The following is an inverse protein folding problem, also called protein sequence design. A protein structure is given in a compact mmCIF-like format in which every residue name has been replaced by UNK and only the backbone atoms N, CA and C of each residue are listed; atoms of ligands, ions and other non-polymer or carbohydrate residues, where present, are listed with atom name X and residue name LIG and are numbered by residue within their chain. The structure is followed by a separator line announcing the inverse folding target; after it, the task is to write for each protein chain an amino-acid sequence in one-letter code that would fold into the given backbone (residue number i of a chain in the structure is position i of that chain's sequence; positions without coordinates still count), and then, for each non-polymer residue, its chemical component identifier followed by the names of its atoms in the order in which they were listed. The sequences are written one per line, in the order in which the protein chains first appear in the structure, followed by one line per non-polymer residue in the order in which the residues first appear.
data_IF_383711577882
#
_entry.id   IF_383711577882
#
_cell.length_a   1.000
_cell.length_b   1.000
_cell.length_c   1.000
_cell.angle_alpha   90.00
_cell.angle_beta   90.00
_cell.angle_gamma   90.00
#
_symmetry.space_group_name_H-M   'P 1'
#
loop_
_entity.id
_entity.type
_entity.pdbx_description
1 polymer ?
#
# COMPACT_ATOMS: atom_id res chain seq x y z
N UNK A 1 91.58 15.51 17.14
CA UNK A 1 91.48 14.43 16.29
C UNK A 1 90.53 13.34 16.49
N UNK A 2 89.35 13.76 18.02
CA UNK A 2 89.04 12.47 18.35
C UNK A 2 87.70 12.82 17.91
N UNK A 3 86.69 14.28 17.64
CA UNK A 3 85.66 14.34 17.27
C UNK A 3 84.94 14.28 15.62
N UNK A 4 86.17 13.97 14.88
CA UNK A 4 85.08 13.54 13.87
C UNK A 4 85.14 11.94 13.87
N UNK A 5 85.70 11.04 14.38
CA UNK A 5 85.68 9.61 14.43
C UNK A 5 84.50 9.33 15.00
N UNK A 6 83.99 9.99 16.21
CA UNK A 6 82.10 10.41 16.53
C UNK A 6 81.18 10.21 15.44
N UNK A 7 81.55 11.58 14.99
CA UNK A 7 79.87 11.85 13.67
C UNK A 7 80.18 10.66 12.77
N UNK A 8 81.42 9.78 12.37
CA UNK A 8 81.71 9.21 11.46
C UNK A 8 80.65 7.56 11.73
N UNK A 9 81.19 6.89 13.38
CA UNK A 9 80.44 6.04 13.50
C UNK A 9 78.63 6.32 14.16
N UNK A 10 78.50 7.77 14.22
CA UNK A 10 76.99 7.90 14.24
C UNK A 10 75.97 8.04 13.03
N UNK A 11 76.80 8.48 11.83
CA UNK A 11 76.45 8.40 10.67
C UNK A 11 76.04 6.72 9.95
N UNK A 12 77.02 5.99 10.67
CA UNK A 12 76.60 4.68 9.65
C UNK A 12 75.60 4.13 10.69
N UNK A 13 75.47 4.33 12.16
CA UNK A 13 74.59 3.31 13.16
C UNK A 13 73.44 4.10 12.79
N UNK A 14 73.19 5.18 11.83
CA UNK A 14 71.92 6.21 12.18
C UNK A 14 71.29 5.51 10.63
N UNK A 15 72.36 5.29 9.09
CA UNK A 15 72.14 4.68 8.10
C UNK A 15 71.78 3.34 7.98
N UNK A 16 72.55 2.47 8.66
CA UNK A 16 71.79 0.88 8.87
C UNK A 16 70.58 0.70 9.67
N UNK A 17 69.85 1.64 10.32
CA UNK A 17 68.61 1.45 11.33
C UNK A 17 67.57 2.27 10.06
N UNK A 18 67.81 3.33 9.16
CA UNK A 18 67.30 3.61 8.39
C UNK A 18 66.95 2.26 7.24
N UNK A 19 67.86 1.66 6.85
CA UNK A 19 67.58 0.36 6.00
C UNK A 19 66.76 -0.42 6.38
N UNK A 20 67.00 -0.83 7.54
CA UNK A 20 66.00 -1.31 8.31
C UNK A 20 64.87 -1.77 8.29
N UNK A 21 64.32 -0.37 8.70
CA UNK A 21 63.15 0.36 9.15
C UNK A 21 62.45 0.15 7.53
N UNK A 22 63.46 0.80 6.48
CA UNK A 22 63.04 0.80 5.05
C UNK A 22 62.41 -0.65 4.61
N UNK A 23 63.26 -1.63 5.07
CA UNK A 23 62.99 -3.35 4.77
C UNK A 23 62.07 -3.78 5.71
N UNK A 24 61.58 -3.34 6.79
CA UNK A 24 60.80 -3.60 7.36
C UNK A 24 58.96 -3.12 6.84
N UNK A 25 59.29 -1.68 6.40
CA UNK A 25 58.33 -1.26 5.91
C UNK A 25 57.60 -2.24 4.26
N UNK A 26 59.09 -2.31 3.79
CA UNK A 26 58.89 -3.02 2.53
C UNK A 26 58.12 -4.63 2.47
N UNK A 27 58.44 -5.08 3.63
CA UNK A 27 58.02 -6.38 3.91
C UNK A 27 56.93 -6.41 4.76
N UNK A 28 56.09 -5.32 5.26
CA UNK A 28 54.26 -5.35 5.51
C UNK A 28 53.82 -4.52 4.43
N UNK A 29 54.40 -4.05 3.60
CA UNK A 29 54.03 -3.85 2.23
C UNK A 29 53.16 -4.75 1.36
N UNK A 30 54.32 -6.00 1.33
CA UNK A 30 53.72 -6.70 0.31
C UNK A 30 53.33 -7.88 1.31
N UNK A 31 53.10 -8.05 2.31
CA UNK A 31 52.44 -9.08 3.17
C UNK A 31 50.67 -8.16 2.97
N UNK A 32 49.99 -7.22 3.06
CA UNK A 32 49.06 -6.09 2.57
C UNK A 32 48.43 -6.25 1.31
N UNK A 33 49.38 -7.06 0.12
CA UNK A 33 48.56 -7.16 -1.44
C UNK A 33 47.65 -8.28 -1.46
N UNK A 34 47.10 -8.66 -0.21
CA UNK A 34 46.03 -9.56 -0.09
C UNK A 34 44.94 -8.95 -1.04
N UNK A 35 45.40 -8.09 -2.59
CA UNK A 35 43.84 -8.57 -3.37
C UNK A 35 42.94 -9.28 -2.77
N UNK A 36 41.68 -9.11 -2.12
CA UNK A 36 40.72 -9.74 -1.97
C UNK A 36 40.19 -9.97 -3.66
N UNK A 37 41.20 -11.15 -4.38
CA UNK A 37 40.21 -11.74 -5.66
C UNK A 37 39.27 -12.61 -5.12
N UNK A 38 37.84 -12.00 -4.98
CA UNK A 38 36.73 -12.74 -5.04
C UNK A 38 36.87 -13.53 -5.88
N UNK A 39 37.55 -14.40 -6.07
CA UNK A 39 37.28 -16.21 -6.91
C UNK A 39 36.01 -15.98 -6.88
N UNK A 40 34.97 -15.55 -8.19
CA UNK A 40 33.47 -15.91 -8.68
C UNK A 40 33.63 -17.72 -8.59
N UNK A 41 34.52 -17.95 -8.97
CA UNK A 41 34.35 -19.32 -8.84
C UNK A 41 33.99 -20.41 -7.45
N UNK A 42 35.31 -19.95 -6.96
CA UNK A 42 34.78 -20.58 -5.42
C UNK A 42 33.56 -20.55 -4.43
N UNK A 43 33.17 -19.05 -4.68
CA UNK A 43 31.64 -18.38 -4.36
C UNK A 43 30.81 -19.08 -5.12
N UNK A 44 30.83 -19.57 -6.29
CA UNK A 44 29.73 -20.10 -7.03
C UNK A 44 29.75 -21.71 -6.27
N UNK A 45 31.07 -22.50 -6.05
CA UNK A 45 31.09 -23.83 -5.54
C UNK A 45 30.40 -23.63 -4.10
N UNK A 46 31.17 -23.14 -3.15
CA UNK A 46 30.40 -22.71 -1.82
C UNK A 46 28.84 -22.57 -2.23
N UNK A 47 28.49 -21.79 -3.10
CA UNK A 47 26.92 -21.89 -2.92
C UNK A 47 26.24 -22.76 -3.40
N UNK A 48 27.01 -23.82 -4.32
CA UNK A 48 26.41 -24.99 -5.01
C UNK A 48 26.08 -26.18 -4.17
N UNK A 49 27.81 -25.83 -2.89
CA UNK A 49 27.04 -27.13 -1.64
C UNK A 49 26.56 -26.72 -0.78
N UNK A 50 26.14 -25.37 -0.68
CA UNK A 50 24.65 -24.67 0.44
C UNK A 50 23.55 -24.52 -0.38
N UNK A 51 23.20 -24.81 -1.37
CA UNK A 51 22.18 -24.59 -2.25
C UNK A 51 21.08 -25.63 -2.13
N UNK A 52 21.62 -26.76 -1.29
CA UNK A 52 19.74 -27.78 -0.74
C UNK A 52 19.73 -27.07 0.92
N UNK A 53 20.17 -26.85 1.02
CA UNK A 53 19.98 -25.78 2.52
C UNK A 53 19.24 -24.50 2.23
N UNK A 54 19.60 -23.56 0.97
CA UNK A 54 19.07 -22.52 0.78
C UNK A 54 17.89 -23.14 0.21
N UNK A 55 17.56 -23.84 -0.48
CA UNK A 55 16.07 -24.64 -1.07
C UNK A 55 15.10 -24.72 -0.33
N UNK A 56 15.54 -25.49 1.08
CA UNK A 56 15.03 -25.99 2.19
C UNK A 56 14.31 -24.73 2.89
N UNK A 57 14.93 -24.04 3.27
CA UNK A 57 14.80 -23.02 4.07
C UNK A 57 13.99 -21.96 3.55
N UNK A 58 13.98 -21.59 1.95
CA UNK A 58 13.27 -20.88 0.98
C UNK A 58 11.76 -21.61 1.41
N UNK A 59 11.78 -23.07 1.03
CA UNK A 59 10.38 -23.94 0.79
C UNK A 59 9.39 -23.81 2.41
N UNK A 60 10.40 -23.70 3.50
CA UNK A 60 10.25 -23.69 4.67
C UNK A 60 9.49 -22.20 5.18
N UNK A 61 10.13 -21.03 4.65
CA UNK A 61 9.40 -19.93 4.94
C UNK A 61 8.21 -19.12 3.97
N UNK A 62 8.28 -19.96 2.32
CA UNK A 62 7.67 -19.91 1.37
C UNK A 62 6.11 -20.41 1.92
N UNK A 63 5.84 -21.90 2.59
CA UNK A 63 5.04 -22.52 3.25
C UNK A 63 4.52 -21.59 4.83
N UNK A 64 5.71 -21.70 5.30
CA UNK A 64 5.14 -20.60 6.40
C UNK A 64 4.18 -19.30 6.58
N UNK A 65 4.63 -18.25 5.18
CA UNK A 65 3.99 -17.31 4.92
C UNK A 65 2.94 -17.03 4.10
N UNK A 66 2.58 -18.50 3.12
CA UNK A 66 1.67 -19.23 2.72
C UNK A 66 0.11 -19.50 3.91
N UNK A 67 0.80 -20.45 5.25
CA UNK A 67 -0.54 -20.56 6.15
C UNK A 67 -0.49 -19.33 6.05
N UNK A 68 0.32 -18.25 6.81
CA UNK A 68 -0.23 -16.99 7.66
C UNK A 68 -0.85 -16.34 6.85
N UNK A 69 -1.32 -16.20 5.49
CA UNK A 69 -1.38 -15.43 4.54
C UNK A 69 -2.67 -15.76 4.39
N UNK A 70 -3.11 -17.09 4.38
CA UNK A 70 -4.34 -18.33 4.43
C UNK A 70 -5.43 -17.75 5.55
N UNK A 71 -4.64 -18.39 7.03
CA UNK A 71 -5.74 -18.21 8.16
C UNK A 71 -5.67 -16.51 8.44
N UNK A 72 -4.84 -15.40 8.32
CA UNK A 72 -4.25 -14.28 9.50
C UNK A 72 -4.98 -13.69 7.92
N UNK A 73 -4.99 -13.60 6.87
CA UNK A 73 -6.02 -12.09 5.78
C UNK A 73 -7.88 -13.17 5.29
N UNK A 74 -8.76 -12.33 6.41
CA UNK A 74 -9.99 -12.89 5.56
C UNK A 74 -10.57 -11.66 4.25
N UNK A 75 -10.45 -12.44 3.46
CA UNK A 75 -10.77 -11.99 1.78
C UNK A 75 -12.05 -11.01 1.89
N UNK A 76 -11.76 -9.93 1.75
CA UNK A 76 -13.16 -8.32 1.44
C UNK A 76 -13.27 -8.30 0.13
N UNK A 77 -14.79 -8.83 -0.31
CA UNK A 77 -15.42 -8.94 -0.75
C UNK A 77 -15.79 -6.84 -1.39
N UNK A 78 -15.95 -6.44 -2.50
CA UNK A 78 -16.57 -5.25 -2.86
C UNK A 78 -17.68 -5.27 -3.98
N UNK A 79 -18.63 -4.23 -3.65
CA UNK A 79 -19.94 -4.59 -4.51
C UNK A 79 -19.93 -2.85 -4.54
N UNK A 80 -20.06 -2.80 -5.86
CA UNK A 80 -20.47 -1.05 -6.02
C UNK A 80 -21.96 -0.92 -7.07
N UNK A 81 -22.59 0.37 -6.75
CA UNK A 81 -23.84 0.47 -7.75
C UNK A 81 -23.23 2.03 -7.81
N UNK A 82 -24.12 2.53 -9.65
CA UNK A 82 -23.86 3.86 -9.46
C UNK A 82 -25.15 4.28 -9.92
N UNK A 83 -25.69 5.82 -9.51
CA UNK A 83 -26.79 6.26 -8.98
C UNK A 83 -26.39 7.87 -9.83
N UNK A 84 -27.50 8.55 -11.06
CA UNK A 84 -27.05 9.36 -11.63
C UNK A 84 -27.90 10.01 -11.29
N UNK A 85 -27.34 11.63 -10.84
CA UNK A 85 -28.33 12.33 -10.43
C UNK A 85 -29.26 13.55 -11.37
N UNK A 86 -30.36 13.44 -11.43
CA UNK A 86 -31.08 14.61 -12.27
C UNK A 86 -31.38 15.91 -11.70
N UNK A 87 -31.35 17.13 -12.07
CA UNK A 87 -31.96 18.19 -11.38
C UNK A 87 -33.13 18.21 -12.70
N UNK A 88 -34.54 18.96 -11.58
CA UNK A 88 -35.29 19.03 -12.03
C UNK A 88 -35.87 20.33 -13.13
N UNK A 89 -34.80 21.50 -12.93
CA UNK A 89 -34.53 22.39 -13.56
C UNK A 89 -34.27 22.42 -15.00
N UNK A 90 -34.59 22.42 -15.72
CA UNK A 90 -34.41 22.69 -17.22
C UNK A 90 -34.05 24.14 -18.04
N UNK A 91 -33.01 24.64 -16.91
CA UNK A 91 -32.75 25.94 -17.12
C UNK A 91 -31.01 25.57 -17.38
N UNK A 92 -30.71 26.19 -18.48
CA UNK A 92 -29.75 26.59 -19.40
C UNK A 92 -27.94 25.98 -19.04
N UNK A 93 -27.76 24.65 -19.76
CA UNK A 93 -26.76 23.52 -20.17
C UNK A 93 -25.87 24.40 -19.32
N UNK A 94 -25.45 25.57 -19.06
CA UNK A 94 -23.84 25.83 -18.30
C UNK A 94 -24.35 26.04 -17.01
N UNK A 95 -25.50 26.29 -16.25
CA UNK A 95 -25.76 26.28 -15.22
C UNK A 95 -25.88 24.91 -14.60
N UNK A 96 -26.71 23.96 -15.00
CA UNK A 96 -26.77 22.90 -15.11
C UNK A 96 -25.97 21.97 -14.77
N UNK A 97 -24.83 21.83 -14.88
CA UNK A 97 -23.31 20.83 -14.65
C UNK A 97 -22.69 21.55 -13.56
N UNK A 98 -22.94 22.73 -12.71
CA UNK A 98 -22.27 23.19 -11.62
C UNK A 98 -23.43 22.63 -10.78
N UNK A 99 -24.70 22.97 -11.05
CA UNK A 99 -25.83 22.65 -9.84
C UNK A 99 -25.77 21.03 -9.82
N UNK A 100 -25.28 20.00 -10.42
CA UNK A 100 -25.61 18.65 -10.65
C UNK A 100 -24.84 18.63 -9.93
N UNK A 101 -23.09 19.03 -10.09
CA UNK A 101 -22.16 18.48 -9.14
C UNK A 101 -22.59 18.76 -7.93
N UNK A 102 -23.17 19.53 -7.42
CA UNK A 102 -23.50 20.18 -6.34
C UNK A 102 -24.21 19.09 -5.41
N UNK A 103 -25.40 19.13 -6.05
CA UNK A 103 -26.57 18.12 -5.59
C UNK A 103 -25.87 16.42 -5.64
N UNK A 104 -24.64 16.41 -6.51
CA UNK A 104 -24.19 14.90 -6.56
C UNK A 104 -23.33 14.82 -4.73
N UNK A 105 -22.88 16.41 -4.46
CA UNK A 105 -22.25 16.13 -3.04
C UNK A 105 -23.28 16.07 -1.98
N UNK A 106 -24.21 16.60 -2.08
CA UNK A 106 -25.41 16.50 -0.96
C UNK A 106 -25.74 15.38 -0.69
N UNK A 107 -25.82 14.87 -1.96
CA UNK A 107 -26.38 13.40 -1.78
C UNK A 107 -25.57 12.25 -1.47
N UNK A 108 -24.16 12.60 -1.31
CA UNK A 108 -22.85 11.98 -1.03
C UNK A 108 -22.91 11.51 1.12
N UNK A 109 -23.31 12.80 1.43
CA UNK A 109 -24.00 12.94 2.40
C UNK A 109 -25.25 11.98 3.04
N UNK A 110 -26.16 12.45 2.12
CA UNK A 110 -27.65 11.88 2.85
C UNK A 110 -27.20 10.49 2.63
N UNK A 111 -26.86 9.80 1.47
CA UNK A 111 -26.29 8.38 1.94
C UNK A 111 -26.11 7.77 3.17
N UNK A 112 -24.63 8.45 3.77
CA UNK A 112 -24.44 7.86 5.28
C UNK A 112 -25.09 8.87 6.46
N UNK A 113 -26.40 9.20 6.26
CA UNK A 113 -27.39 9.30 7.26
C UNK A 113 -27.39 8.33 8.00
N UNK A 114 -27.66 8.50 9.36
CA UNK A 114 -28.27 7.54 10.29
C UNK A 114 -29.59 7.56 9.73
N UNK A 115 -30.60 7.70 9.66
CA UNK A 115 -31.95 7.53 9.05
C UNK A 115 -31.89 6.19 8.10
N UNK A 116 -31.14 6.95 6.80
CA UNK A 116 -30.98 5.47 5.88
C UNK A 116 -30.31 4.42 6.31
N UNK A 117 -28.85 5.04 7.28
CA UNK A 117 -28.35 3.01 7.25
C UNK A 117 -29.10 2.50 8.10
N UNK A 118 -29.85 2.82 9.15
CA UNK A 118 -31.03 2.37 10.05
C UNK A 118 -32.02 2.05 9.07
N UNK A 119 -32.51 2.33 8.00
CA UNK A 119 -33.21 1.57 7.27
C UNK A 119 -32.56 0.55 6.20
N UNK A 120 -31.62 0.85 6.02
CA UNK A 120 -31.24 -0.58 5.51
C UNK A 120 -30.89 -2.09 6.12
N UNK A 121 -30.34 -1.46 7.69
CA UNK A 121 -30.24 -2.59 8.47
C UNK A 121 -31.39 -2.87 9.14
N UNK A 122 -32.18 -2.50 9.09
CA UNK A 122 -34.17 -2.70 9.30
C UNK A 122 -34.62 -3.88 8.13
N UNK A 123 -34.48 -3.31 6.57
CA UNK A 123 -35.04 -3.99 5.77
C UNK A 123 -34.14 -5.32 5.53
N UNK A 124 -32.93 -5.73 5.70
CA UNK A 124 -31.96 -6.87 5.67
C UNK A 124 -31.79 -7.54 6.78
N UNK A 125 -32.17 -6.80 8.02
CA UNK A 125 -32.35 -7.75 9.14
C UNK A 125 -30.67 -7.79 9.77
N UNK A 126 -29.84 -6.87 9.72
CA UNK A 126 -28.35 -7.04 9.66
C UNK A 126 -28.22 -6.98 11.11
N UNK A 127 -27.25 -7.32 12.20
CA UNK A 127 -27.17 -7.74 13.16
C UNK A 127 -26.21 -6.73 13.33
N UNK A 128 -25.80 -5.57 13.23
CA UNK A 128 -24.82 -4.53 13.12
C UNK A 128 -25.15 -2.97 13.56
N UNK A 129 -24.69 -2.30 14.20
CA UNK A 129 -24.55 -0.62 14.10
C UNK A 129 -24.70 -0.05 13.23
N UNK A 130 -25.65 1.09 12.83
CA UNK A 130 -25.46 1.79 11.58
C UNK A 130 -23.85 2.76 11.53
N UNK A 131 -22.87 2.68 12.47
CA UNK A 131 -21.69 2.96 12.29
C UNK A 131 -20.61 2.02 11.82
N UNK A 132 -20.56 0.90 12.20
CA UNK A 132 -20.38 -0.78 12.11
C UNK A 132 -20.56 -0.64 10.00
N UNK A 133 -21.69 -0.41 9.93
CA UNK A 133 -22.16 -0.36 8.28
C UNK A 133 -22.00 1.14 7.64
N UNK A 134 -21.71 1.97 8.39
CA UNK A 134 -20.91 3.87 7.56
C UNK A 134 -19.38 3.38 7.22
N UNK A 135 -19.00 2.72 8.12
CA UNK A 135 -17.13 2.18 8.14
C UNK A 135 -17.14 0.98 6.54
N UNK A 136 -17.87 0.54 6.26
CA UNK A 136 -17.97 -0.53 5.42
C UNK A 136 -18.71 0.23 3.99
N UNK A 137 -19.29 1.16 3.55
CA UNK A 137 -19.59 2.46 2.88
C UNK A 137 -18.67 3.15 2.48
N UNK A 138 -17.96 3.28 1.35
CA UNK A 138 -17.60 4.14 0.46
C UNK A 138 -18.66 4.48 -0.78
N UNK A 139 -18.44 6.05 -0.42
CA UNK A 139 -19.36 6.96 -1.39
C UNK A 139 -18.37 8.31 -2.13
N UNK A 140 -18.20 8.02 -2.96
CA UNK A 140 -17.24 8.51 -4.30
C UNK A 140 -18.17 8.83 -5.76
N UNK A 141 -17.64 10.32 -5.97
CA UNK A 141 -18.12 11.14 -7.32
C UNK A 141 -16.70 11.32 -8.36
N UNK A 142 -17.11 10.09 -9.18
CA UNK A 142 -16.03 9.98 -10.03
C UNK A 142 -15.81 11.22 -11.20
N UNK A 143 -15.09 12.23 -11.07
CA UNK A 143 -14.28 12.83 -11.97
C UNK A 143 -15.18 13.92 -11.91
N UNK A 144 -15.67 14.69 -10.72
CA UNK A 144 -17.18 15.97 -10.38
C UNK A 144 -18.09 15.57 -11.62
N UNK A 145 -19.08 14.32 -12.14
CA UNK A 145 -19.86 14.16 -12.44
C UNK A 145 -21.02 14.18 -11.80
N UNK A 146 -22.20 14.06 -12.72
CA UNK A 146 -23.50 13.84 -12.08
C UNK A 146 -23.54 11.59 -11.64
N UNK A 147 -22.36 11.52 -11.79
CA UNK A 147 -22.55 10.22 -11.30
C UNK A 147 -22.18 9.81 -9.90
N UNK A 148 -22.88 9.12 -8.54
CA UNK A 148 -22.59 8.36 -7.40
C UNK A 148 -22.55 7.12 -7.62
N UNK A 149 -21.41 7.03 -7.32
CA UNK A 149 -20.44 5.44 -6.97
C UNK A 149 -20.99 5.18 -5.36
N UNK A 150 -21.54 4.45 -4.96
CA UNK A 150 -21.74 3.51 -3.84
C UNK A 150 -21.08 2.21 -3.60
N UNK A 151 -20.14 2.19 -2.60
CA UNK A 151 -19.00 1.04 -2.75
C UNK A 151 -19.21 0.27 -1.26
N UNK A 152 -19.72 -1.10 -1.15
CA UNK A 152 -19.90 -1.71 -0.09
C UNK A 152 -18.73 -2.78 0.03
N UNK A 153 -17.94 -2.66 1.21
CA UNK A 153 -16.70 -3.82 1.29
C UNK A 153 -17.40 -4.76 2.59
N UNK A 154 -17.60 -5.62 2.18
CA UNK A 154 -17.87 -6.74 3.11
C UNK A 154 -17.07 -7.99 2.94
N UNK A 155 -16.86 -9.22 4.03
CA UNK A 155 -16.43 -10.06 3.82
C UNK A 155 -17.38 -11.80 3.50
N UNK A 156 -18.73 -11.20 3.28
CA UNK A 156 -19.67 -12.07 2.36
C UNK A 156 -19.94 -11.18 1.50
N UNK A 157 -19.07 -11.73 0.45
CA UNK A 157 -19.98 -11.19 -1.43
C UNK A 157 -21.56 -10.84 -1.32
N UNK A 158 -22.29 -12.10 -1.00
CA UNK A 158 -23.68 -11.75 -1.34
C UNK A 158 -24.35 -10.66 -0.50
N UNK A 159 -23.81 -10.75 0.56
CA UNK A 159 -24.00 -9.48 2.08
C UNK A 159 -23.48 -8.07 1.59
N UNK A 160 -22.53 -8.12 0.90
CA UNK A 160 -22.03 -6.82 -0.17
C UNK A 160 -22.67 -5.82 -0.93
N UNK A 161 -23.11 -7.37 -1.86
CA UNK A 161 -24.19 -6.75 -2.96
C UNK A 161 -25.42 -6.48 -2.31
N UNK A 162 -26.17 -7.10 -1.48
CA UNK A 162 -27.91 -6.79 -0.96
C UNK A 162 -27.44 -5.43 0.00
N UNK A 163 -26.24 -5.26 0.40
CA UNK A 163 -26.30 -3.86 0.95
C UNK A 163 -26.58 -3.28 -0.36
N UNK A 164 -25.10 -3.20 -0.60
CA UNK A 164 -25.03 -2.05 -1.98
C UNK A 164 -26.84 -1.46 -2.62
N UNK A 165 -27.18 -2.80 -2.78
CA UNK A 165 -28.39 -3.03 -3.71
C UNK A 165 -29.22 -1.97 -2.80
N UNK A 166 -29.65 -2.15 -1.97
CA UNK A 166 -30.84 -1.60 -0.97
C UNK A 166 -30.87 -0.10 -0.24
N UNK A 167 -29.74 -0.17 -0.61
CA UNK A 167 -28.81 1.57 0.25
C UNK A 167 -29.19 1.80 -1.15
N UNK A 168 -28.50 1.36 -2.36
CA UNK A 168 -29.00 2.47 -3.28
C UNK A 168 -30.35 2.78 -3.66
N UNK A 169 -31.31 1.90 -3.12
CA UNK A 169 -32.44 1.88 -3.28
C UNK A 169 -33.56 2.93 -2.37
N UNK A 170 -33.04 2.86 -1.01
CA UNK A 170 -33.29 3.41 -0.17
C UNK A 170 -32.97 5.04 -0.47
N UNK A 171 -31.51 5.52 -0.57
CA UNK A 171 -31.18 6.28 -1.00
C UNK A 171 -32.16 6.67 -2.20
N UNK A 172 -32.39 6.46 -3.19
CA UNK A 172 -32.82 7.19 -4.35
C UNK A 172 -34.85 7.72 -4.00
N UNK A 173 -34.99 6.96 -3.08
CA UNK A 173 -36.38 6.76 -2.17
C UNK A 173 -36.19 8.30 -1.17
N UNK A 174 -35.15 8.12 -0.23
CA UNK A 174 -34.97 9.18 0.52
C UNK A 174 -34.53 11.07 -0.01
N UNK A 175 -34.14 10.66 -1.15
CA UNK A 175 -33.54 12.05 -1.64
C UNK A 175 -34.70 12.65 -2.52
N UNK A 176 -35.72 11.83 -3.09
CA UNK A 176 -36.82 11.93 -3.92
C UNK A 176 -37.95 12.79 -3.22
N UNK A 177 -37.98 11.83 -2.18
CA UNK A 177 -39.28 12.55 -0.76
C UNK A 177 -38.65 13.66 -0.27
N UNK A 178 -37.39 13.63 -0.15
CA UNK A 178 -37.08 14.71 0.96
C UNK A 178 -36.73 15.69 0.28
N UNK A 179 -36.51 16.24 -0.93
CA UNK A 179 -35.59 17.02 -1.56
C UNK A 179 -36.71 17.72 -2.55
N UNK A 180 -37.28 17.10 -2.94
CA UNK A 180 -38.93 17.32 -4.15
C UNK A 180 -38.22 17.33 -5.60
N UNK A 181 -37.08 16.42 -5.60
CA UNK A 181 -36.41 16.03 -6.68
C UNK A 181 -37.00 15.31 -7.40
N UNK A 182 -36.69 14.78 -8.60
CA UNK A 182 -36.80 13.18 -9.47
C UNK A 182 -35.88 12.44 -9.24
N UNK A 183 -36.21 11.33 -8.52
CA UNK A 183 -35.46 10.16 -8.24
C UNK A 183 -34.39 9.97 -9.01
N UNK A 184 -32.94 9.57 -8.12
CA UNK A 184 -31.92 9.37 -8.44
C UNK A 184 -32.13 8.18 -9.71
N UNK A 185 -31.60 7.32 -10.58
CA UNK A 185 -31.80 6.77 -11.70
C UNK A 185 -30.82 5.75 -11.88
N UNK A 186 -30.56 4.52 -10.87
CA UNK A 186 -29.53 3.17 -11.13
C UNK A 186 -29.44 3.13 -12.45
N UNK A 187 -27.97 3.27 -12.56
CA UNK A 187 -27.45 2.89 -14.07
C UNK A 187 -26.87 1.56 -14.10
N UNK A 188 -26.01 1.31 -12.67
CA UNK A 188 -25.53 -0.02 -12.46
C UNK A 188 -25.82 -0.62 -11.27
N UNK A 189 -26.36 -2.01 -11.50
CA UNK A 189 -26.67 -2.75 -10.00
C UNK A 189 -25.34 -3.30 -9.68
N UNK A 190 -25.83 -3.93 -8.19
CA UNK A 190 -24.56 -4.26 -7.41
C UNK A 190 -24.74 -5.62 -8.22
#
# INVERSE_FOLDING_TARGET
MHNRFLKQIQGICWRGKVSKEREAISMYELENDDEIEIDLRELFLALKKKIVWILLTTIVFAGAAGLITKFAMTPVYSSSAQLYVMSKSGISQLTDLTMGTQLTQDYMVIVKTRPVLEQVINDLKLDMDYKELSEKITVENPTDTRIMQITVSDNDPELAKNITQDLAEVTSKTVAEKMDVKSPTIIEKA
#
